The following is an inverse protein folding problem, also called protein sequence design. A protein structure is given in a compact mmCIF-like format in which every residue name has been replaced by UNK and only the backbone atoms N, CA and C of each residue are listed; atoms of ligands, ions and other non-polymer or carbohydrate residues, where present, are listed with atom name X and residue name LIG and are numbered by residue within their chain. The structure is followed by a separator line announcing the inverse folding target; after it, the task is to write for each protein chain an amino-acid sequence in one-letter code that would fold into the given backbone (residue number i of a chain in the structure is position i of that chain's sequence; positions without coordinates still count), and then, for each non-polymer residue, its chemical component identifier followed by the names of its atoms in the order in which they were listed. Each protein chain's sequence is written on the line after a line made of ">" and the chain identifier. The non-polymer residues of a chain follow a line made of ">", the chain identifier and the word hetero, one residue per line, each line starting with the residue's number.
data_IF_351290054445
#
_entry.id   IF_351290054445
#
_cell.length_a   1.000
_cell.length_b   1.000
_cell.length_c   1.000
_cell.angle_alpha   90.00
_cell.angle_beta   90.00
_cell.angle_gamma   90.00
#
_symmetry.space_group_name_H-M   'P 1'
#
loop_
_entity.id
_entity.type
_entity.pdbx_description
1 polymer ?
#
# COMPACT_ATOMS: atom_id res chain seq x y z
N UNK A 1 -1.22 14.15 -0.42
CA UNK A 1 0.12 13.35 -0.18
C UNK A 1 -0.31 11.81 -0.64
N UNK A 2 0.13 11.23 -0.81
CA UNK A 2 0.39 10.00 -1.63
C UNK A 2 -0.06 8.46 0.13
N UNK A 3 -0.89 8.18 -0.16
CA UNK A 3 -1.82 7.43 0.93
C UNK A 3 -0.85 5.86 0.93
N UNK A 4 -0.70 5.80 1.80
CA UNK A 4 0.50 4.86 2.62
C UNK A 4 -0.11 3.33 2.86
N UNK A 5 -1.58 3.59 3.27
CA UNK A 5 -2.32 2.06 4.36
C UNK A 5 -3.82 3.05 4.10
N UNK A 6 -4.63 2.19 4.50
CA UNK A 6 -6.20 2.04 4.19
C UNK A 6 -6.76 3.08 4.87
N UNK A 7 -5.94 3.52 5.99
CA UNK A 7 -6.42 4.47 7.24
C UNK A 7 -6.48 5.90 6.36
N UNK A 8 -5.40 6.30 5.73
CA UNK A 8 -4.72 7.39 4.72
C UNK A 8 -5.99 7.44 3.49
N UNK A 9 -6.41 6.46 2.64
CA UNK A 9 -7.56 6.10 1.37
C UNK A 9 -8.90 6.75 2.95
N UNK A 10 -9.07 6.24 3.55
CA UNK A 10 -10.71 6.69 4.67
C UNK A 10 -10.45 8.16 4.80
N UNK A 11 -9.06 8.90 5.63
CA UNK A 11 -9.29 10.43 5.18
C UNK A 11 -9.94 11.14 3.90
N UNK A 12 -8.71 10.52 2.91
CA UNK A 12 -9.22 10.91 1.58
C UNK A 12 -10.40 11.37 1.56
N UNK A 13 -11.46 9.98 1.71
CA UNK A 13 -13.42 9.98 1.13
C UNK A 13 -13.57 11.27 2.35
N UNK A 14 -13.17 11.54 3.47
CA UNK A 14 -13.59 12.26 4.33
C UNK A 14 -13.32 13.84 3.58
N UNK A 15 -12.46 14.06 2.48
CA UNK A 15 -11.77 15.60 1.80
C UNK A 15 -12.84 15.14 0.21
N UNK A 16 -13.28 14.79 0.16
CA UNK A 16 -14.01 14.30 -1.10
C UNK A 16 -15.20 15.37 -1.46
N UNK A 17 -14.98 16.50 -2.39
CA UNK A 17 -16.14 17.03 -2.70
C UNK A 17 -16.32 17.05 -4.08
N UNK A 18 -17.71 16.76 -4.79
CA UNK A 18 -17.91 17.09 -6.06
C UNK A 18 -18.25 18.52 -6.12
N UNK A 19 -18.23 19.09 -7.31
CA UNK A 19 -18.63 20.08 -7.76
C UNK A 19 -19.99 20.26 -8.66
N UNK A 20 -21.17 21.52 -7.44
CA UNK A 20 -22.19 21.10 -8.19
C UNK A 20 -22.41 21.89 -9.42
N UNK A 21 -24.21 21.35 -9.89
CA UNK A 21 -24.32 21.78 -11.42
C UNK A 21 -25.22 23.03 -11.30
N UNK A 22 -25.43 24.30 -11.75
CA UNK A 22 -26.38 25.22 -11.40
C UNK A 22 -27.89 24.78 -11.18
N UNK A 23 -28.35 23.71 -12.14
CA UNK A 23 -29.88 23.12 -12.17
C UNK A 23 -29.52 21.36 -11.13
N UNK A 24 -29.45 21.75 -10.12
CA UNK A 24 -29.70 19.92 -9.39
C UNK A 24 -27.63 18.67 -9.82
N UNK A 25 -27.92 18.35 -8.79
CA UNK A 25 -26.84 17.33 -8.66
C UNK A 25 -25.19 17.69 -9.18
N UNK A 26 -24.25 17.05 -9.35
CA UNK A 26 -22.77 17.30 -9.57
C UNK A 26 -22.25 17.03 -10.95
N UNK A 27 -21.14 18.06 -10.61
CA UNK A 27 -20.69 17.68 -12.33
C UNK A 27 -20.12 16.61 -12.33
N UNK A 28 -20.45 15.80 -13.56
CA UNK A 28 -19.56 14.49 -13.87
C UNK A 28 -17.90 14.77 -14.06
N UNK A 29 -17.42 15.71 -14.50
CA UNK A 29 -16.17 16.07 -14.80
C UNK A 29 -15.20 15.94 -13.16
N UNK A 30 -16.41 16.31 -12.58
CA UNK A 30 -16.00 16.50 -11.27
C UNK A 30 -15.83 15.41 -10.49
N UNK A 31 -16.63 14.28 -11.05
CA UNK A 31 -16.77 13.14 -10.09
C UNK A 31 -15.60 12.29 -10.64
N UNK A 32 -15.34 12.10 -12.07
CA UNK A 32 -14.60 11.71 -12.94
C UNK A 32 -13.03 11.79 -12.10
N UNK A 33 -12.78 13.28 -12.24
CA UNK A 33 -11.40 13.63 -11.49
C UNK A 33 -11.37 13.46 -10.04
N UNK A 34 -12.01 13.31 -9.38
CA UNK A 34 -12.18 12.49 -7.71
C UNK A 34 -11.73 11.30 -7.58
N UNK A 35 -12.14 10.75 -8.68
CA UNK A 35 -12.31 8.74 -8.73
C UNK A 35 -10.84 8.90 -9.34
N UNK A 36 -10.05 9.20 -10.28
CA UNK A 36 -9.17 9.09 -11.09
C UNK A 36 -8.12 9.64 -9.70
N UNK A 37 -8.06 10.95 -8.54
CA UNK A 37 -7.35 11.23 -7.66
C UNK A 37 -7.26 10.03 -6.43
N UNK A 38 -8.81 9.45 -6.28
CA UNK A 38 -8.82 8.17 -5.45
C UNK A 38 -7.79 7.08 -5.75
N UNK A 39 -7.75 7.08 -6.95
CA UNK A 39 -7.46 5.47 -7.36
C UNK A 39 -6.07 5.63 -7.12
N UNK A 40 -5.10 6.52 -7.57
CA UNK A 40 -3.64 6.94 -7.51
C UNK A 40 -3.74 6.97 -5.91
N UNK A 41 -4.14 7.45 -4.65
CA UNK A 41 -3.98 7.31 -3.33
C UNK A 41 -3.88 5.66 -3.37
N UNK A 42 -4.61 4.98 -3.55
CA UNK A 42 -5.29 3.26 -3.48
C UNK A 42 -4.10 2.53 -4.22
N UNK A 43 -3.79 2.95 -5.27
CA UNK A 43 -2.52 2.59 -5.75
C UNK A 43 -1.19 2.82 -5.50
N UNK A 44 -1.06 3.85 -4.63
CA UNK A 44 0.02 4.13 -3.99
C UNK A 44 -0.14 3.24 -2.49
N UNK A 45 -0.79 3.09 -1.62
CA UNK A 45 -1.09 2.32 -0.48
C UNK A 45 -0.58 1.02 -0.82
N UNK A 46 -1.24 0.69 -2.25
CA UNK A 46 -0.76 -0.71 -2.68
C UNK A 46 0.56 -0.86 -2.95
N UNK A 47 1.01 -0.19 -3.69
CA UNK A 47 2.80 -0.06 -3.97
C UNK A 47 3.37 -0.37 -2.77
N UNK A 48 3.31 0.51 -1.57
CA UNK A 48 3.78 1.14 -0.58
C UNK A 48 3.36 -0.68 0.17
N UNK A 49 2.23 -0.77 0.07
CA UNK A 49 2.09 -2.68 1.22
C UNK A 49 3.37 -3.67 0.56
N UNK A 50 2.58 -3.47 -0.89
CA UNK A 50 3.62 -4.84 -1.58
C UNK A 50 5.27 -4.84 -1.10
N UNK A 51 5.60 -3.41 -1.46
CA UNK A 51 7.09 -3.42 -0.87
C UNK A 51 7.58 -3.59 0.58
N UNK A 52 6.63 -3.25 0.88
CA UNK A 52 7.16 -3.56 2.57
C UNK A 52 7.09 -5.40 2.62
N UNK A 53 6.05 -6.00 2.59
CA UNK A 53 6.08 -7.07 2.75
C UNK A 53 6.95 -7.94 1.53
N UNK A 54 7.50 -7.78 0.10
CA UNK A 54 8.45 -8.16 -0.23
C UNK A 54 10.17 -8.10 0.88
N UNK A 55 10.30 -6.87 1.47
CA UNK A 55 11.05 -6.91 2.18
C UNK A 55 10.91 -7.64 3.64
N UNK A 56 9.86 -7.52 4.37
CA UNK A 56 9.94 -8.70 5.22
C UNK A 56 10.14 -10.36 4.89
N UNK A 57 9.54 -10.56 3.52
CA UNK A 57 10.11 -11.61 3.15
C UNK A 57 10.93 -11.91 2.89
N UNK A 58 11.61 -11.16 2.05
CA UNK A 58 13.46 -11.48 1.96
C UNK A 58 14.06 -11.35 3.31
N UNK A 59 13.97 -9.95 4.61
CA UNK A 59 14.54 -10.75 5.80
C UNK A 59 14.15 -11.98 6.42
N UNK A 60 13.29 -12.55 6.46
CA UNK A 60 12.78 -13.88 6.57
C UNK A 60 13.43 -14.68 6.24
N UNK A 61 13.83 -14.76 4.54
CA UNK A 61 14.34 -15.62 3.85
C UNK A 61 15.95 -15.65 3.94
N UNK A 62 16.46 -14.35 4.18
CA UNK A 62 17.91 -14.41 4.58
C UNK A 62 18.20 -15.26 5.90
N UNK A 63 17.34 -15.09 6.84
CA UNK A 63 17.18 -15.62 8.42
C UNK A 63 17.25 -17.32 8.17
N UNK A 64 16.24 -17.80 6.94
CA UNK A 64 16.12 -18.45 6.92
C UNK A 64 17.26 -19.78 6.58
N UNK A 65 17.83 -19.11 5.89
CA UNK A 65 18.86 -19.40 4.86
C UNK A 65 20.26 -19.69 5.88
N UNK A 66 20.20 -18.44 7.11
CA UNK A 66 21.28 -17.96 7.95
C UNK A 66 21.23 -19.55 8.93
N UNK A 67 19.92 -19.66 9.11
CA UNK A 67 19.78 -20.46 10.26
C UNK A 67 19.87 -22.18 9.80
N UNK A 68 19.19 -22.57 8.83
CA UNK A 68 20.01 -23.74 7.70
C UNK A 68 21.67 -23.73 7.77
N UNK A 69 22.11 -22.73 7.01
CA UNK A 69 23.61 -23.68 7.17
C UNK A 69 24.66 -23.21 8.97
N UNK A 70 23.94 -22.54 9.51
CA UNK A 70 24.23 -22.79 10.94
C UNK A 70 24.02 -24.65 11.12
N UNK A 71 22.73 -24.89 10.77
CA UNK A 71 22.67 -26.77 11.13
C UNK A 71 22.89 -27.34 10.30
N UNK A 72 23.46 -27.34 9.29
CA UNK A 72 24.24 -27.56 8.19
C UNK A 72 25.60 -27.88 8.75
N UNK A 73 26.11 -26.96 10.11
CA UNK A 73 27.48 -27.14 9.98
C UNK A 73 27.74 -27.06 11.96
N UNK A 74 26.49 -28.27 12.21
CA UNK A 74 26.29 -28.41 13.15
C UNK A 74 28.00 -29.12 14.20
N UNK A 75 28.00 -29.47 15.05
CA UNK A 75 29.21 -29.57 15.41
C UNK A 75 30.09 -30.16 15.11
N UNK A 76 31.23 -30.06 14.67
CA UNK A 76 32.19 -31.66 14.33
C UNK A 76 32.27 -32.37 15.80
N UNK A 77 31.70 -33.20 15.78
CA UNK A 77 32.00 -34.60 17.19
C UNK A 77 33.07 -34.85 16.88
N UNK A 78 33.47 -34.04 18.12
CA UNK A 78 35.23 -34.48 18.52
C UNK A 78 34.30 -35.91 19.40
#
# INVERSE_FOLDING_TARGET
>A
MAARNMDDIAEAFKTLHFQKKFIGGVSEKSVWKQLDKLQKEYRSAYEMQEERFKALLQERDEEIASLKKRLSQGPAHE
#
